data_IF_765880732617
#
_entry.id   IF_765880732617
#
_cell.length_a   1.000
_cell.length_b   1.000
_cell.length_c   1.000
_cell.angle_alpha   90.00
_cell.angle_beta   90.00
_cell.angle_gamma   90.00
#
_symmetry.space_group_name_H-M   'P 1'
#
loop_
_entity.id
_entity.type
_entity.pdbx_description
1 polymer ?
#
# COMPACT_ATOMS: atom_id res chain seq x y z
N UNK A 1 6.84 4.42 -32.39
CA UNK A 1 7.93 5.40 -32.19
C UNK A 1 7.19 6.73 -31.13
N UNK A 2 6.98 6.46 -29.99
CA UNK A 2 6.87 7.72 -29.13
C UNK A 2 7.86 8.51 -29.12
N UNK A 3 7.42 9.74 -29.92
CA UNK A 3 8.23 10.91 -29.65
C UNK A 3 8.34 11.67 -28.03
N UNK A 4 9.61 11.15 -27.08
CA UNK A 4 9.71 11.70 -26.10
C UNK A 4 9.58 13.20 -26.25
N UNK A 5 8.38 13.84 -25.67
CA UNK A 5 8.51 15.41 -25.85
C UNK A 5 9.16 16.00 -24.45
N UNK A 6 10.19 15.83 -24.49
CA UNK A 6 11.28 16.74 -23.60
C UNK A 6 10.26 17.77 -22.93
N UNK A 7 9.76 18.03 -21.77
CA UNK A 7 9.16 18.45 -21.02
C UNK A 7 10.42 19.39 -20.80
N UNK A 8 10.32 21.05 -21.15
CA UNK A 8 11.38 21.86 -20.64
C UNK A 8 10.52 22.54 -19.55
N UNK A 9 11.21 22.38 -18.11
CA UNK A 9 11.04 22.98 -17.06
C UNK A 9 10.78 24.57 -17.47
N UNK A 10 9.99 25.00 -16.73
CA UNK A 10 9.41 26.46 -16.58
C UNK A 10 9.44 27.02 -15.34
N UNK A 11 10.95 27.79 -15.31
CA UNK A 11 11.39 28.29 -13.97
C UNK A 11 10.66 29.67 -14.06
N UNK A 12 10.00 29.84 -13.10
CA UNK A 12 8.94 31.39 -12.63
C UNK A 12 9.90 32.15 -11.59
N UNK A 13 10.78 33.08 -11.81
CA UNK A 13 11.15 33.73 -10.64
C UNK A 13 9.93 34.56 -10.15
N UNK A 14 9.94 35.32 -8.79
CA UNK A 14 9.67 36.23 -8.16
C UNK A 14 7.64 36.47 -8.83
N UNK A 15 6.75 35.64 -9.05
CA UNK A 15 5.57 35.80 -9.77
C UNK A 15 4.73 36.80 -9.33
N UNK A 16 3.99 37.30 -9.88
CA UNK A 16 3.08 38.22 -9.32
C UNK A 16 1.88 37.57 -8.12
N UNK A 17 1.57 38.28 -7.69
CA UNK A 17 0.61 37.41 -5.75
C UNK A 17 -1.00 36.95 -6.90
N UNK A 18 -1.05 38.18 -8.24
CA UNK A 18 -2.21 37.72 -9.02
C UNK A 18 -2.08 36.47 -9.72
N UNK A 19 -0.68 36.13 -10.28
CA UNK A 19 -0.38 34.67 -10.99
C UNK A 19 -0.61 33.07 -10.33
N UNK A 20 -0.61 33.37 -9.24
CA UNK A 20 -0.51 32.38 -8.01
C UNK A 20 -1.44 31.30 -7.50
N UNK A 21 -2.40 31.67 -8.09
CA UNK A 21 -3.58 30.82 -7.98
C UNK A 21 -3.46 29.86 -9.75
N UNK A 22 -3.38 30.32 -10.70
CA UNK A 22 -2.79 30.03 -12.01
C UNK A 22 -1.78 28.67 -11.98
N UNK A 23 -0.73 29.50 -11.14
CA UNK A 23 0.57 29.09 -11.16
C UNK A 23 0.50 27.68 -10.37
N UNK A 24 0.17 27.38 -9.35
CA UNK A 24 -0.30 26.48 -8.24
C UNK A 24 -1.16 25.69 -8.70
N UNK A 25 -2.34 26.24 -9.37
CA UNK A 25 -3.59 25.00 -9.89
C UNK A 25 -2.95 24.01 -9.94
N UNK A 26 -3.41 22.72 -9.35
CA UNK A 26 -3.20 21.64 -9.15
C UNK A 26 -3.96 20.73 -10.52
N UNK A 27 -3.24 20.05 -11.16
CA UNK A 27 -4.45 19.81 -12.50
C UNK A 27 -4.72 18.29 -12.48
N UNK A 28 -6.26 18.78 -11.99
CA UNK A 28 -7.28 17.67 -12.40
C UNK A 28 -7.45 16.55 -13.69
N UNK A 29 -7.85 15.55 -13.44
CA UNK A 29 -7.54 14.82 -14.26
C UNK A 29 -9.49 14.52 -14.67
N UNK A 30 -10.17 14.55 -15.31
CA UNK A 30 -11.90 14.86 -15.53
C UNK A 30 -12.03 13.16 -15.00
N UNK A 31 -12.91 13.34 -13.61
CA UNK A 31 -13.44 12.20 -12.91
C UNK A 31 -14.56 11.38 -13.19
N UNK A 32 -15.06 12.26 -14.20
CA UNK A 32 -16.20 11.57 -14.83
C UNK A 32 -17.08 10.10 -15.12
N UNK A 33 -15.90 9.16 -15.83
CA UNK A 33 -15.31 8.50 -15.83
C UNK A 33 -15.20 7.52 -14.86
N UNK A 34 -14.06 7.50 -13.90
CA UNK A 34 -14.08 6.82 -12.59
C UNK A 34 -14.86 6.34 -11.61
N UNK A 35 -15.88 7.01 -11.24
CA UNK A 35 -16.45 6.84 -10.65
C UNK A 35 -17.60 5.28 -11.24
N UNK A 36 -18.02 5.43 -12.11
CA UNK A 36 -18.49 4.41 -12.97
C UNK A 36 -17.52 3.08 -13.30
N UNK A 37 -16.28 3.38 -13.06
CA UNK A 37 -15.67 2.14 -13.59
C UNK A 37 -14.92 1.14 -12.16
N UNK A 38 -15.13 2.68 -11.08
CA UNK A 38 -14.79 1.90 -9.69
C UNK A 38 -16.18 0.83 -9.29
N UNK A 39 -17.52 1.76 -9.34
CA UNK A 39 -18.58 0.65 -9.23
C UNK A 39 -18.80 -0.17 -9.59
N UNK A 40 -18.71 -0.23 -11.12
CA UNK A 40 -18.58 -1.68 -11.35
C UNK A 40 -17.92 -2.15 -11.04
N UNK A 41 -16.14 -2.34 -10.92
CA UNK A 41 -15.63 -2.99 -10.30
C UNK A 41 -15.76 -4.07 -9.03
N UNK A 42 -16.42 -2.90 -8.31
CA UNK A 42 -16.48 -3.27 -6.49
C UNK A 42 -17.92 -4.23 -6.60
N UNK A 43 -18.88 -3.99 -7.55
CA UNK A 43 -20.29 -4.48 -7.80
C UNK A 43 -19.83 -6.26 -8.03
N UNK A 44 -18.91 -5.84 -8.98
CA UNK A 44 -18.61 -7.66 -9.60
C UNK A 44 -17.51 -8.53 -8.41
N UNK A 45 -16.64 -7.65 -7.60
CA UNK A 45 -15.51 -7.92 -6.99
C UNK A 45 -17.10 -9.03 -5.62
N UNK A 46 -18.12 -7.94 -5.18
CA UNK A 46 -18.97 -8.19 -4.46
C UNK A 46 -20.28 -9.86 -4.88
N UNK A 47 -20.04 -9.80 -6.24
CA UNK A 47 -20.98 -10.90 -7.01
C UNK A 47 -19.98 -11.69 -7.19
N UNK A 48 -18.72 -12.11 -7.58
CA UNK A 48 -18.03 -13.18 -8.14
C UNK A 48 -17.05 -13.48 -8.11
N UNK A 49 -16.32 -12.11 -6.50
CA UNK A 49 -15.02 -12.96 -5.72
C UNK A 49 -14.10 -12.96 -6.48
N UNK A 50 -13.48 -13.96 -6.49
CA UNK A 50 -12.22 -14.27 -6.53
C UNK A 50 -11.94 -14.07 -8.43
N UNK A 51 -12.93 -14.96 -8.76
CA UNK A 51 -13.09 -15.22 -10.15
C UNK A 51 -13.03 -13.57 -10.56
N UNK A 52 -13.95 -12.42 -9.93
CA UNK A 52 -13.98 -11.09 -10.95
C UNK A 52 -12.05 -10.61 -10.85
N UNK A 53 -11.31 -10.75 -9.64
CA UNK A 53 -10.50 -10.81 -8.66
C UNK A 53 -9.33 -10.25 -10.57
N UNK A 54 -9.57 -12.23 -10.45
CA UNK A 54 -8.86 -12.75 -11.67
C UNK A 54 -9.21 -12.00 -13.02
N UNK A 55 -10.08 -12.19 -13.50
CA UNK A 55 -10.52 -11.32 -14.41
C UNK A 55 -9.97 -9.43 -14.70
N UNK A 56 -10.09 -8.79 -13.92
CA UNK A 56 -9.47 -7.60 -13.72
C UNK A 56 -7.95 -7.49 -13.29
N UNK A 57 -7.68 -8.16 -12.81
CA UNK A 57 -5.94 -8.38 -13.07
C UNK A 57 -5.49 -8.74 -14.03
N UNK A 58 -6.70 -9.73 -14.69
CA UNK A 58 -6.43 -9.78 -16.43
C UNK A 58 -6.16 -8.54 -17.45
N UNK A 59 -7.44 -8.21 -16.96
CA UNK A 59 -7.67 -7.16 -17.67
C UNK A 59 -6.93 -5.70 -17.93
N UNK A 60 -6.41 -5.54 -16.33
CA UNK A 60 -5.86 -4.26 -16.05
C UNK A 60 -3.78 -4.52 -16.06
N UNK A 61 -3.75 -5.17 -15.45
CA UNK A 61 -2.25 -5.51 -15.04
C UNK A 61 -1.68 -6.64 -15.92
N UNK A 62 -2.69 -7.20 -17.45
CA UNK A 62 -2.06 -8.00 -18.14
C UNK A 62 -1.25 -9.78 -17.60
N UNK A 63 -1.71 -9.92 -16.04
CA UNK A 63 -1.23 -11.31 -15.47
C UNK A 63 -2.89 -12.04 -15.41
N UNK A 64 -1.91 -13.38 -16.41
CA UNK A 64 -3.29 -14.65 -15.79
C UNK A 64 -2.82 -15.20 -14.38
N UNK A 65 -3.58 -15.24 -13.57
CA UNK A 65 -3.69 -16.01 -12.31
C UNK A 65 -4.20 -17.07 -12.00
N UNK A 66 -3.47 -18.24 -11.58
CA UNK A 66 -4.23 -18.86 -10.71
C UNK A 66 -4.37 -19.35 -9.60
N UNK A 67 -3.70 -18.30 -8.86
CA UNK A 67 -3.85 -18.00 -7.14
C UNK A 67 -3.31 -16.52 -6.98
N UNK A 68 -4.25 -15.91 -6.57
CA UNK A 68 -4.13 -14.43 -5.79
C UNK A 68 -2.89 -13.81 -5.37
N UNK A 69 -2.78 -14.80 -3.92
CA UNK A 69 -1.90 -15.07 -3.25
C UNK A 69 -0.48 -15.37 -3.70
N UNK A 70 0.62 -14.67 -2.57
CA UNK A 70 2.05 -14.93 -3.23
C UNK A 70 2.60 -16.39 -2.27
N UNK A 71 2.94 -17.08 -2.50
CA UNK A 71 3.11 -18.79 -1.82
C UNK A 71 4.19 -18.39 -1.28
N UNK A 72 4.58 -19.27 0.24
CA UNK A 72 5.71 -19.63 0.50
C UNK A 72 6.96 -19.82 -0.73
N UNK A 73 6.48 -20.65 -1.42
CA UNK A 73 8.25 -20.64 -2.71
C UNK A 73 8.39 -19.34 -2.90
N UNK A 74 7.57 -18.46 -3.57
CA UNK A 74 7.60 -17.37 -3.93
C UNK A 74 8.01 -16.25 -2.93
N UNK A 75 7.68 -16.50 -1.68
CA UNK A 75 8.92 -15.55 -0.98
C UNK A 75 10.42 -16.20 -0.42
N UNK A 76 10.20 -17.54 -0.59
CA UNK A 76 12.00 -17.74 -0.13
C UNK A 76 12.87 -17.55 -1.66
N UNK A 77 12.01 -17.72 -2.77
CA UNK A 77 12.80 -17.57 -4.30
C UNK A 77 13.15 -15.63 -4.13
N UNK A 78 12.18 -14.94 -3.60
CA UNK A 78 12.40 -13.63 -3.72
C UNK A 78 13.32 -13.25 -2.94
N UNK A 79 13.40 -13.97 -1.42
CA UNK A 79 14.32 -13.61 -0.64
C UNK A 79 16.05 -14.09 -1.23
N UNK A 80 15.84 -15.19 -1.72
CA UNK A 80 17.39 -15.60 -2.80
C UNK A 80 17.39 -14.18 -3.37
N UNK A 81 16.74 -13.65 -4.41
CA UNK A 81 17.16 -12.86 -5.20
C UNK A 81 17.46 -11.34 -5.28
N UNK A 82 17.16 -10.91 -3.42
CA UNK A 82 17.73 -9.71 -3.28
C UNK A 82 19.10 -9.78 -3.20
N UNK A 83 19.85 -8.67 -3.74
CA UNK A 83 21.48 -8.82 -3.17
C UNK A 83 22.18 -8.61 -2.14
N UNK A 84 22.90 -9.32 -0.94
CA UNK A 84 23.16 -8.49 0.20
C UNK A 84 23.16 -6.99 0.48
N UNK A 85 23.76 -6.28 -0.69
CA UNK A 85 23.88 -4.70 -0.58
C UNK A 85 22.77 -3.91 -0.69
N UNK A 86 21.38 -4.70 -1.11
CA UNK A 86 20.07 -3.94 -1.08
C UNK A 86 19.51 -4.21 0.43
N UNK A 87 19.53 -5.95 0.57
CA UNK A 87 19.13 -6.40 2.18
C UNK A 87 19.91 -5.44 3.20
N UNK A 88 20.96 -4.71 3.33
CA UNK A 88 21.35 -4.03 4.04
C UNK A 88 20.91 -2.70 3.93
N UNK A 89 20.78 -2.48 2.56
CA UNK A 89 20.10 -1.20 2.64
C UNK A 89 18.51 -1.10 2.90
N UNK A 90 17.84 -2.06 2.81
CA UNK A 90 16.43 -2.19 3.93
C UNK A 90 16.38 -2.16 4.78
N UNK A 91 17.61 -3.24 5.98
CA UNK A 91 17.79 -3.15 7.27
C UNK A 91 17.97 -1.45 7.68
N UNK A 92 19.14 -1.00 7.30
CA UNK A 92 18.94 0.54 7.87
C UNK A 92 18.09 1.20 7.62
N UNK A 93 17.35 1.22 6.59
CA UNK A 93 15.84 1.87 6.35
C UNK A 93 14.84 1.49 7.16
N UNK A 94 15.15 -0.07 7.75
CA UNK A 94 14.07 -0.31 8.44
C UNK A 94 14.35 0.40 9.92
N UNK A 95 15.52 0.06 10.48
CA UNK A 95 15.94 0.63 11.40
C UNK A 95 15.17 2.14 11.87
N UNK A 96 16.02 3.02 10.76
CA UNK A 96 15.45 4.34 11.20
C UNK A 96 14.11 4.33 10.51
N UNK A 97 13.24 3.78 10.46
CA UNK A 97 11.84 4.20 10.63
C UNK A 97 11.40 3.74 11.77
N UNK A 98 11.93 2.49 12.06
CA UNK A 98 11.33 1.90 13.35
C UNK A 98 11.24 2.91 14.39
N UNK A 99 12.75 3.59 14.34
CA UNK A 99 13.22 4.10 15.88
C UNK A 99 12.53 5.31 15.42
N UNK A 100 12.29 6.36 14.41
CA UNK A 100 11.21 7.23 14.40
C UNK A 100 9.91 7.01 14.78
N UNK A 101 9.47 5.71 13.99
CA UNK A 101 7.64 5.88 14.54
C UNK A 101 7.54 5.13 15.52
N UNK A 102 8.60 4.40 16.62
CA UNK A 102 8.62 3.56 18.11
C UNK A 102 8.79 5.23 19.15
N UNK A 103 9.35 6.27 18.42
CA UNK A 103 9.37 7.58 19.60
C UNK A 103 8.00 8.09 19.86
N UNK A 104 6.99 7.81 18.44
CA UNK A 104 5.50 8.55 18.38
C UNK A 104 5.04 7.51 19.16
N UNK A 105 4.68 6.10 19.35
CA UNK A 105 4.21 5.65 20.69
C UNK A 105 3.42 6.17 21.99
N UNK A 106 2.18 6.31 22.12
CA UNK A 106 1.69 7.15 22.74
C UNK A 106 1.65 6.19 24.13
N UNK A 107 2.24 7.24 25.57
CA UNK A 107 2.18 6.70 26.58
C UNK A 107 1.26 6.60 27.73
N UNK A 108 0.38 5.59 27.80
CA UNK A 108 -0.64 5.91 28.94
C UNK A 108 -0.24 7.04 30.20
N UNK A 109 -0.86 8.13 29.97
CA UNK A 109 -0.96 8.60 31.31
C UNK A 109 -2.04 8.51 32.00
N UNK A 110 -2.02 8.30 32.89
CA UNK A 110 -3.21 8.20 34.30
C UNK A 110 -3.21 9.70 35.26
N UNK A 111 -4.37 10.68 34.95
CA UNK A 111 -4.96 11.53 35.74
C UNK A 111 -5.78 10.96 37.22
N UNK A 112 -5.40 11.33 38.26
CA UNK A 112 -6.21 11.21 39.27
C UNK A 112 -7.53 12.88 38.69
N UNK A 113 -8.30 12.68 38.96
CA UNK A 113 -9.41 14.00 38.59
C UNK A 113 -10.18 14.15 39.95
N UNK A 114 -10.40 13.55 40.53
CA UNK A 114 -10.60 13.33 42.08
C UNK A 114 -10.31 12.29 42.40
N UNK A 115 -10.10 12.59 44.31
CA UNK A 115 -9.48 11.57 45.21
C UNK A 115 -10.08 10.18 44.70
N UNK A 116 -9.43 9.26 44.31
CA UNK A 116 -9.48 7.39 44.06
C UNK A 116 -10.76 7.63 42.36
N UNK A 117 -10.41 8.48 41.90
CA UNK A 117 -10.90 8.08 40.40
C UNK A 117 -9.75 9.12 39.24
N UNK A 118 -9.11 7.73 38.69
CA UNK A 118 -8.07 7.82 37.95
C UNK A 118 -8.92 8.20 36.40
N UNK A 119 -8.31 8.33 35.51
CA UNK A 119 -9.18 8.60 33.98
C UNK A 119 -7.55 8.59 33.20
N UNK A 120 -7.97 8.00 32.03
CA UNK A 120 -7.10 7.67 31.29
C UNK A 120 -7.08 7.37 29.42
N UNK A 121 -6.76 7.55 28.78
CA UNK A 121 -6.99 7.48 26.98
C UNK A 121 -5.80 6.25 27.10
N UNK A 122 -6.61 4.51 26.61
CA UNK A 122 -6.06 3.90 26.18
C UNK A 122 -6.18 3.57 24.42
N UNK A 123 -4.95 2.92 23.67
CA UNK A 123 -4.43 3.19 22.55
C UNK A 123 -4.56 1.76 22.14
N UNK A 124 -5.77 1.22 20.87
CA UNK A 124 -5.80 0.17 20.67
C UNK A 124 -5.56 0.06 19.33
N UNK A 125 -4.38 -0.93 18.71
CA UNK A 125 -4.08 -1.09 17.80
C UNK A 125 -5.53 -1.18 16.56
N UNK A 126 -5.87 -1.28 15.18
CA UNK A 126 -6.32 -1.43 14.33
C UNK A 126 -6.21 -3.35 14.06
N UNK A 127 -7.43 -4.38 14.35
CA UNK A 127 -6.73 -6.05 13.81
C UNK A 127 -6.28 -5.65 12.62
N UNK A 128 -7.22 -5.47 11.94
CA UNK A 128 -6.99 -5.75 10.23
C UNK A 128 -6.58 -4.36 9.90
N UNK A 129 -5.27 -4.60 8.85
CA UNK A 129 -5.40 -3.49 8.20
C UNK A 129 -4.31 -3.76 6.56
N UNK A 130 -4.81 -3.23 5.47
CA UNK A 130 -4.72 -3.40 3.99
C UNK A 130 -3.34 -2.44 3.87
N UNK A 131 -2.48 -3.00 3.32
CA UNK A 131 -1.39 -1.89 2.87
C UNK A 131 -1.42 -2.49 1.11
N UNK A 132 -1.66 -1.15 0.24
CA UNK A 132 -1.83 -1.20 -1.11
C UNK A 132 -0.58 -0.44 -1.56
N UNK A 133 0.37 -1.19 -2.20
CA UNK A 133 1.62 -0.37 -3.02
C UNK A 133 1.36 -0.37 -4.46
N UNK A 134 1.55 0.88 -5.32
CA UNK A 134 1.07 0.71 -6.19
C UNK A 134 2.40 0.22 -7.58
N UNK A 135 2.16 -0.70 -8.52
CA UNK A 135 2.88 -0.54 -9.27
C UNK A 135 3.78 0.52 -10.17
N UNK A 136 4.51 0.46 -11.16
CA UNK A 136 5.55 1.24 -11.56
C UNK A 136 6.58 1.34 -12.15
N UNK A 137 7.28 1.81 -12.79
CA UNK A 137 8.63 1.91 -13.92
C UNK A 137 9.76 1.78 -11.94
N UNK A 138 9.31 1.52 -10.92
CA UNK A 138 10.11 1.55 -10.12
C UNK A 138 9.51 0.91 -8.96
N UNK A 139 10.28 -0.50 -7.97
CA UNK A 139 9.93 -1.61 -7.07
C UNK A 139 9.44 0.04 -6.01
N UNK A 140 8.49 -0.12 -5.16
CA UNK A 140 8.23 1.11 -4.12
C UNK A 140 8.49 0.23 -2.55
N UNK A 141 9.25 -0.64 -2.58
CA UNK A 141 9.43 -1.20 -0.99
C UNK A 141 9.63 -0.62 -0.17
N UNK A 142 10.37 0.88 -0.30
CA UNK A 142 10.21 1.51 0.62
C UNK A 142 8.97 2.23 1.21
N UNK A 143 7.89 2.11 0.75
CA UNK A 143 6.32 2.20 0.74
C UNK A 143 6.06 0.81 1.95
N UNK A 144 6.80 0.00 1.30
CA UNK A 144 5.95 -1.02 2.50
C UNK A 144 6.36 -1.02 3.66
N UNK A 145 7.94 -0.36 4.18
CA UNK A 145 8.83 -0.22 5.18
C UNK A 145 7.54 0.82 5.89
N UNK A 146 7.28 2.13 4.96
CA UNK A 146 7.12 3.10 5.69
C UNK A 146 5.18 2.75 6.37
N UNK A 147 4.78 2.03 5.80
CA UNK A 147 3.45 1.35 6.04
C UNK A 147 3.56 0.23 7.40
N UNK A 148 4.21 -0.87 6.81
CA UNK A 148 4.27 -1.98 7.71
C UNK A 148 4.66 -1.71 8.92
N UNK A 149 5.66 -0.86 9.17
CA UNK A 149 6.50 -0.73 10.39
C UNK A 149 5.16 -0.11 11.24
N UNK A 150 5.28 0.87 11.47
CA UNK A 150 3.91 1.58 11.85
C UNK A 150 2.83 0.74 12.60
N UNK A 151 2.26 -0.36 11.21
CA UNK A 151 1.03 -0.92 12.00
C UNK A 151 1.61 -2.19 12.39
N UNK A 152 3.19 -2.67 12.53
CA UNK A 152 3.85 -3.45 13.04
C UNK A 152 3.84 -2.96 14.63
N UNK A 153 4.47 -2.03 14.65
CA UNK A 153 4.49 -1.01 16.29
C UNK A 153 3.20 -0.80 16.50
N UNK A 154 2.22 -0.72 16.18
CA UNK A 154 0.65 -0.12 16.83
C UNK A 154 0.42 -1.78 17.50
N UNK A 155 0.73 -2.93 16.93
CA UNK A 155 0.37 -4.34 17.33
C UNK A 155 -0.83 -4.77 16.32
N UNK A 156 -0.96 -4.49 15.17
CA UNK A 156 -1.71 -4.73 14.16
C UNK A 156 -1.82 -6.34 14.07
N UNK A 157 -2.84 -6.91 14.60
CA UNK A 157 -2.39 -8.70 14.26
C UNK A 157 -2.31 -9.19 12.69
N UNK A 158 -3.73 -8.31 11.61
CA UNK A 158 -3.15 -8.73 10.83
C UNK A 158 -3.18 -8.26 9.62
N UNK A 159 -1.75 -8.25 8.88
CA UNK A 159 -1.07 -7.19 8.27
C UNK A 159 -1.19 -7.78 6.36
N UNK A 160 -2.47 -6.74 5.61
CA UNK A 160 -2.60 -7.78 4.46
C UNK A 160 -1.94 -6.74 3.53
N UNK A 161 -0.76 -6.85 2.46
CA UNK A 161 -0.43 -6.53 1.88
C UNK A 161 -0.90 -6.99 -0.05
N UNK A 162 -1.57 -6.06 -0.83
CA UNK A 162 -1.72 -5.92 -2.03
C UNK A 162 -0.95 -5.20 -3.11
N UNK A 163 -0.31 -5.93 -3.79
CA UNK A 163 0.62 -5.07 -5.05
C UNK A 163 0.33 -5.57 -6.13
N UNK A 164 0.41 -4.76 -7.65
CA UNK A 164 0.47 -5.43 -8.63
C UNK A 164 1.35 -6.19 -9.18
N UNK A 165 0.73 -7.71 -9.95
CA UNK A 165 1.87 -8.17 -10.22
C UNK A 165 2.38 -8.09 -11.61
N UNK A 166 3.72 -8.04 -12.22
CA UNK A 166 3.97 -8.33 -13.64
C UNK A 166 2.97 -9.35 -14.78
N UNK A 167 3.51 -8.69 -15.91
CA UNK A 167 2.84 -9.34 -16.92
C UNK A 167 2.89 -11.10 -16.63
N UNK A 168 3.96 -11.53 -15.81
CA UNK A 168 4.64 -13.06 -16.06
C UNK A 168 3.71 -13.27 -14.70
N UNK A 169 2.51 -12.98 -14.07
CA UNK A 169 2.33 -13.12 -12.54
C UNK A 169 2.90 -13.18 -11.41
N UNK A 170 4.44 -12.00 -11.83
CA UNK A 170 5.02 -11.87 -10.37
C UNK A 170 5.39 -10.54 -9.60
N UNK A 171 5.21 -10.86 -8.23
CA UNK A 171 5.73 -9.39 -8.03
C UNK A 171 7.12 -9.48 -7.60
N UNK A 172 7.56 -7.79 -7.46
CA UNK A 172 8.76 -7.60 -7.01
C UNK A 172 9.94 -8.29 -6.60
N UNK A 173 10.83 -8.66 -6.28
CA UNK A 173 11.66 -9.28 -5.24
C UNK A 173 11.82 -9.05 -4.03
N UNK A 174 12.20 -7.66 -4.38
CA UNK A 174 12.62 -6.34 -3.60
C UNK A 174 10.75 -5.89 -2.49
N UNK A 175 9.89 -5.77 -3.27
CA UNK A 175 8.66 -5.74 -2.33
C UNK A 175 8.39 -6.84 -1.75
N UNK A 176 8.60 -8.44 -2.02
CA UNK A 176 8.37 -9.46 -1.27
C UNK A 176 9.47 -9.43 0.22
N UNK A 177 10.25 -8.92 -0.38
CA UNK A 177 11.40 -9.11 0.88
C UNK A 177 11.25 -8.21 2.13
N UNK A 178 10.78 -7.14 1.34
CA UNK A 178 10.88 -5.75 2.04
C UNK A 178 9.27 -6.23 3.08
N UNK A 179 8.03 -6.74 2.17
CA UNK A 179 6.94 -7.51 3.17
C UNK A 179 6.92 -8.48 4.43
N UNK A 180 8.33 -9.91 4.16
CA UNK A 180 8.41 -9.83 4.85
C UNK A 180 9.03 -9.32 5.70
N UNK A 181 10.09 -8.88 5.66
CA UNK A 181 10.88 -8.09 6.78
C UNK A 181 10.41 -7.17 7.98
N UNK A 182 8.74 -6.79 7.78
CA UNK A 182 8.28 -5.79 8.23
C UNK A 182 6.66 -6.83 8.84
N UNK A 183 6.70 -7.77 8.87
CA UNK A 183 5.87 -8.82 9.43
C UNK A 183 4.45 -9.30 8.35
N UNK A 184 4.41 -8.40 7.22
CA UNK A 184 3.37 -8.85 6.41
C UNK A 184 2.45 -10.45 6.43
N UNK A 185 1.61 -10.20 6.91
CA UNK A 185 0.72 -11.65 7.34
C UNK A 185 0.25 -12.46 6.03
N UNK A 186 -0.17 -11.53 5.07
CA UNK A 186 -0.86 -11.96 3.78
C UNK A 186 -0.10 -11.14 2.62
N UNK A 187 0.55 -11.55 1.70
CA UNK A 187 0.74 -10.86 0.00
C UNK A 187 0.12 -11.45 -0.69
N UNK A 188 -0.91 -10.53 -1.64
CA UNK A 188 -1.77 -10.58 -2.54
C UNK A 188 -1.15 -9.99 -3.93
N UNK A 189 -1.65 -10.83 -4.84
CA UNK A 189 -1.13 -10.48 -6.27
C UNK A 189 -2.09 -9.27 -7.31
N UNK A 190 -2.31 -8.27 -6.50
CA UNK A 190 -3.27 -7.55 -7.14
C UNK A 190 -3.05 -5.88 -7.23
N UNK A 191 -3.34 -5.23 -8.26
CA UNK A 191 -3.20 -3.68 -8.28
C UNK A 191 -4.46 -3.09 -8.45
N UNK A 192 -4.49 -1.95 -8.77
CA UNK A 192 -5.28 -1.25 -8.51
C UNK A 192 -7.11 -0.77 -7.92
N UNK A 193 -7.95 -0.36 -8.46
CA UNK A 193 -9.08 -0.31 -8.12
C UNK A 193 -9.73 -1.70 -7.24
N UNK A 194 -9.70 -3.23 -8.36
CA UNK A 194 -9.44 -4.46 -7.96
C UNK A 194 -9.02 -4.71 -6.45
N UNK A 195 -7.76 -4.53 -6.34
CA UNK A 195 -7.18 -4.50 -4.64
C UNK A 195 -7.80 -4.04 -3.69
N UNK A 196 -8.14 -2.61 -3.74
CA UNK A 196 -9.12 -1.70 -2.96
C UNK A 196 -10.47 -2.42 -2.51
N UNK A 197 -10.98 -3.05 -3.61
CA UNK A 197 -12.14 -3.60 -3.67
C UNK A 197 -12.37 -4.69 -2.83
N UNK A 198 -11.14 -5.83 -3.26
CA UNK A 198 -10.50 -6.97 -2.73
C UNK A 198 -10.30 -6.95 -0.88
N UNK A 199 -9.81 -5.73 -0.53
CA UNK A 199 -9.97 -5.36 0.77
C UNK A 199 -10.86 -4.90 1.31
N UNK A 200 -11.22 -4.02 0.54
CA UNK A 200 -12.76 -3.62 1.27
C UNK A 200 -13.93 -4.21 1.81
N UNK A 201 -14.16 -5.77 0.54
CA UNK A 201 -15.39 -6.77 0.72
C UNK A 201 -15.13 -7.96 1.05
N UNK A 202 -13.88 -8.29 0.78
CA UNK A 202 -13.34 -9.42 0.73
C UNK A 202 -14.05 -10.28 -0.10
N UNK A 203 -13.04 -11.65 -0.22
CA UNK A 203 -13.66 -12.31 -1.25
C UNK A 203 -13.12 -13.67 -1.01
N UNK A 204 -13.05 -15.50 -1.43
CA UNK A 204 -12.65 -16.42 -1.08
C UNK A 204 -11.15 -16.55 -0.84
N UNK A 205 -10.24 -16.21 -1.44
CA UNK A 205 -9.07 -15.52 -0.86
C UNK A 205 -8.65 -14.52 0.36
N UNK A 206 -8.96 -13.33 -0.47
CA UNK A 206 -8.88 -11.87 0.18
C UNK A 206 -9.73 -11.85 1.60
N UNK A 207 -8.98 -11.69 2.77
CA UNK A 207 -9.24 -11.22 3.79
C UNK A 207 -10.04 -9.94 3.62
N UNK A 208 -11.40 -9.25 4.32
CA UNK A 208 -11.57 -8.33 4.42
C UNK A 208 -10.68 -6.92 5.35
N UNK A 209 -10.32 -5.94 5.37
CA UNK A 209 -9.94 -5.23 6.34
C UNK A 209 -10.60 -4.08 6.77
N UNK A 210 -10.35 -3.42 8.23
CA UNK A 210 -11.06 -2.09 8.91
C UNK A 210 -10.44 -1.28 8.05
N UNK A 211 -9.30 -1.16 7.44
CA UNK A 211 -8.53 0.51 7.17
C UNK A 211 -7.75 0.13 6.21
N UNK A 212 -7.88 0.41 5.28
CA UNK A 212 -6.39 0.37 4.37
C UNK A 212 -5.49 1.86 3.76
N UNK A 213 -4.36 1.53 3.79
CA UNK A 213 -3.47 2.58 3.69
C UNK A 213 -2.55 2.58 2.41
N UNK A 214 -2.09 3.34 1.48
CA UNK A 214 -1.61 3.53 0.79
C UNK A 214 -1.16 4.62 0.00
N UNK A 215 -0.32 4.72 -0.78
CA UNK A 215 -0.08 5.86 -1.30
C UNK A 215 -1.59 6.97 -2.43
N UNK A 216 -1.56 8.02 -2.02
CA UNK A 216 -2.98 8.65 -3.41
C UNK A 216 -2.79 9.73 -3.71
#
# INVERSE_FOLDING_TARGET
FVKSRIRIMKTIKHPNKETWQDILKRPRQKKANLENIVTDVFNEIKKRGDKALKDFTKKFDGAELEHLHVSQQELKEAEAKVSPELKNAIDNAIRNIFNFHKAQEAKEEKVETQPGVECWRKVTPIEKVGLYIPGGTAPLFSTVLMLGIPAKIAGCKEIVLCTPPDKDGKVNPAILYAALSVGCTKVFKLGGIQAIGAMTYGSESVPSVYKIFGPG
#
